data_IF_179558406530
#
_entry.id   IF_179558406530
#
_cell.length_a   1.000
_cell.length_b   1.000
_cell.length_c   1.000
_cell.angle_alpha   90.00
_cell.angle_beta   90.00
_cell.angle_gamma   90.00
#
_symmetry.space_group_name_H-M   'P 1'
#
loop_
_entity.id
_entity.type
_entity.pdbx_description
1 polymer ?
#
# COMPACT_ATOMS: atom_id res chain seq x y z
N UNK A 1 13.81 -4.34 13.98
CA UNK A 1 12.36 -3.93 13.09
C UNK A 1 11.75 -4.15 14.95
N UNK A 2 10.76 -2.85 14.84
CA UNK A 2 10.49 -2.61 15.91
C UNK A 2 8.79 -2.67 15.66
N UNK A 3 8.15 -2.95 16.48
CA UNK A 3 6.53 -3.39 16.36
C UNK A 3 5.70 -2.71 17.49
N UNK A 4 4.34 -1.80 16.40
CA UNK A 4 3.64 -1.02 17.90
C UNK A 4 2.71 -1.80 18.58
N UNK A 5 2.68 -1.17 19.50
CA UNK A 5 1.63 -1.59 20.80
C UNK A 5 0.21 -1.17 20.11
N UNK A 6 -0.54 -2.03 20.75
CA UNK A 6 -1.45 -2.31 21.01
C UNK A 6 -2.60 -0.75 21.13
N UNK A 7 -1.88 -0.32 21.75
CA UNK A 7 -2.39 1.02 22.16
C UNK A 7 -2.36 1.98 21.10
N UNK A 8 -0.71 2.23 20.66
CA UNK A 8 -0.30 2.97 19.52
C UNK A 8 -1.43 2.68 18.24
N UNK A 9 -1.55 1.20 18.20
CA UNK A 9 -2.49 0.69 16.78
C UNK A 9 -4.04 1.39 16.86
N UNK A 10 -4.48 1.48 18.62
CA UNK A 10 -5.57 2.30 18.37
C UNK A 10 -5.88 3.74 18.47
N UNK A 11 -4.77 4.08 18.75
CA UNK A 11 -4.54 6.01 18.36
C UNK A 11 -4.07 6.47 17.01
N UNK A 12 -3.43 5.15 16.45
CA UNK A 12 -3.44 5.85 14.85
C UNK A 12 -4.42 5.78 13.92
N UNK A 13 -4.82 4.47 14.08
CA UNK A 13 -6.66 4.18 13.18
C UNK A 13 -7.49 5.72 13.78
N UNK A 14 -7.53 5.90 15.53
CA UNK A 14 -8.37 6.50 16.09
C UNK A 14 -8.15 7.99 15.34
N UNK A 15 -6.84 8.26 14.64
CA UNK A 15 -6.09 9.70 14.43
C UNK A 15 -6.67 9.91 12.94
N UNK A 16 -6.12 8.89 12.35
CA UNK A 16 -7.27 8.61 11.17
C UNK A 16 -8.71 8.88 10.90
N UNK A 17 -9.36 8.51 11.32
CA UNK A 17 -10.83 8.44 11.38
C UNK A 17 -11.42 10.01 12.04
N UNK A 18 -10.50 10.71 12.63
CA UNK A 18 -10.93 11.73 13.47
C UNK A 18 -10.53 12.59 12.56
N UNK A 19 -9.46 12.70 11.44
CA UNK A 19 -9.08 13.40 10.24
C UNK A 19 -9.05 13.23 9.28
N UNK A 20 -8.66 12.39 8.31
CA UNK A 20 -8.72 12.13 7.36
C UNK A 20 -10.04 11.30 7.06
N UNK A 21 -10.52 10.47 7.71
CA UNK A 21 -11.69 9.64 7.37
C UNK A 21 -13.20 10.88 7.45
N UNK A 22 -12.64 11.44 8.19
CA UNK A 22 -14.22 12.62 8.67
C UNK A 22 -14.03 13.76 7.12
N UNK A 23 -12.92 13.99 6.91
CA UNK A 23 -13.27 14.60 5.55
C UNK A 23 -13.78 13.96 4.49
N UNK A 24 -13.23 12.76 4.70
CA UNK A 24 -13.48 12.06 3.06
C UNK A 24 -14.82 11.50 3.38
N UNK A 25 -15.57 11.20 4.58
CA UNK A 25 -16.75 10.85 4.18
C UNK A 25 -17.71 11.79 4.23
N UNK A 26 -17.30 13.26 5.16
CA UNK A 26 -18.36 14.50 4.79
C UNK A 26 -18.32 14.29 3.14
N UNK A 27 -17.24 14.59 2.60
CA UNK A 27 -16.83 15.43 0.84
C UNK A 27 -17.88 13.75 0.44
N UNK A 28 -17.53 12.88 0.52
CA UNK A 28 -18.29 11.31 -0.35
C UNK A 28 -19.93 11.21 -0.01
N UNK A 29 -20.25 11.99 1.18
CA UNK A 29 -22.00 11.60 2.16
C UNK A 29 -21.87 10.15 2.19
N UNK A 30 -20.85 9.46 2.59
CA UNK A 30 -20.72 8.50 2.49
C UNK A 30 -19.75 7.51 3.43
N UNK A 31 -19.48 7.01 4.12
CA UNK A 31 -18.59 6.05 5.04
C UNK A 31 -18.05 5.33 4.23
N UNK A 32 -16.15 5.63 4.51
CA UNK A 32 -15.14 5.10 3.42
C UNK A 32 -14.76 3.58 4.11
N UNK A 33 -13.96 2.96 3.18
CA UNK A 33 -13.34 2.09 3.77
C UNK A 33 -12.09 2.66 4.68
N UNK A 34 -11.56 2.01 5.98
CA UNK A 34 -10.31 2.41 6.64
C UNK A 34 -9.42 1.50 6.84
N UNK A 35 -9.46 0.14 5.85
CA UNK A 35 -8.70 -0.71 6.02
C UNK A 35 -9.50 -2.31 4.93
N UNK A 36 -8.05 -2.36 4.45
CA UNK A 36 -7.99 -3.66 3.50
C UNK A 36 -7.57 -4.95 4.37
N UNK A 37 -8.08 -6.50 4.07
CA UNK A 37 -7.57 -7.37 4.54
C UNK A 37 -6.77 -8.08 2.92
N UNK A 38 -6.03 -9.22 3.53
CA UNK A 38 -5.10 -9.74 2.77
C UNK A 38 -4.72 -10.21 3.53
N UNK A 39 -5.47 -11.73 2.46
CA UNK A 39 -5.01 -13.90 3.12
C UNK A 39 -3.42 -13.57 3.10
N UNK A 40 -3.10 -14.59 4.33
CA UNK A 40 -1.33 -14.54 4.52
C UNK A 40 -1.32 -15.54 2.94
N UNK A 41 -1.89 -16.43 2.57
CA UNK A 41 -2.00 -17.33 1.56
C UNK A 41 -1.72 -16.68 0.14
N UNK A 42 -2.49 -15.31 -0.08
CA UNK A 42 -2.25 -14.44 -0.86
C UNK A 42 -1.03 -13.41 -1.48
N UNK A 43 -0.59 -12.92 0.12
CA UNK A 43 1.06 -12.21 0.36
C UNK A 43 1.71 -12.91 -0.17
N UNK A 44 2.05 -14.44 0.37
CA UNK A 44 3.05 -15.39 0.01
C UNK A 44 3.20 -15.41 -1.50
N UNK A 45 1.97 -15.73 -2.23
CA UNK A 45 1.62 -15.92 -3.40
C UNK A 45 2.21 -14.88 -4.08
N UNK A 46 1.85 -13.72 -4.11
CA UNK A 46 2.34 -12.07 -4.95
C UNK A 46 3.51 -12.09 -4.64
N UNK A 47 4.21 -11.85 -3.23
CA UNK A 47 5.53 -12.04 -2.86
C UNK A 47 6.46 -12.58 -3.89
N UNK A 48 6.01 -14.40 -4.09
CA UNK A 48 6.65 -15.21 -4.73
C UNK A 48 6.28 -14.84 -5.88
N UNK A 49 5.69 -14.43 -6.58
CA UNK A 49 5.57 -14.48 -7.98
C UNK A 49 6.02 -13.24 -8.37
N UNK A 50 6.46 -11.83 -8.07
CA UNK A 50 6.74 -10.55 -8.07
C UNK A 50 8.35 -11.13 -7.86
N UNK A 51 8.93 -11.68 -6.66
CA UNK A 51 10.51 -12.29 -6.95
C UNK A 51 10.53 -12.94 -8.11
N UNK A 52 9.92 -13.53 -8.67
CA UNK A 52 10.25 -14.27 -10.35
C UNK A 52 10.39 -13.66 -11.57
N UNK A 53 9.32 -12.87 -11.46
CA UNK A 53 8.96 -11.95 -12.48
C UNK A 53 10.10 -10.96 -12.49
N UNK A 54 10.90 -10.22 -11.38
CA UNK A 54 11.94 -9.42 -11.20
C UNK A 54 13.00 -10.01 -11.51
N UNK A 55 13.14 -11.46 -11.94
CA UNK A 55 14.18 -12.35 -11.84
C UNK A 55 14.37 -12.49 -13.10
N UNK A 56 13.23 -12.38 -13.89
CA UNK A 56 13.13 -12.79 -15.25
C UNK A 56 13.57 -11.35 -16.22
N UNK A 57 13.49 -10.39 -15.47
CA UNK A 57 13.67 -9.00 -16.19
C UNK A 57 15.29 -8.65 -15.44
N UNK A 58 15.83 -9.51 -15.07
CA UNK A 58 17.54 -9.03 -14.19
C UNK A 58 17.44 -7.77 -13.24
N UNK A 59 16.26 -8.12 -12.50
CA UNK A 59 15.99 -7.18 -11.07
C UNK A 59 15.44 -7.90 -10.25
N UNK A 60 16.08 -7.44 -8.89
CA UNK A 60 16.35 -8.18 -7.32
C UNK A 60 14.87 -6.98 -6.74
N UNK A 61 13.93 -7.87 -5.95
CA UNK A 61 12.52 -7.09 -5.51
C UNK A 61 13.28 -6.60 -3.95
N UNK A 62 13.30 -5.81 -3.61
CA UNK A 62 14.27 -5.00 -2.47
C UNK A 62 13.28 -4.56 -0.87
N UNK A 63 11.98 -4.97 -1.53
CA UNK A 63 11.13 -4.41 -0.58
C UNK A 63 9.57 -4.27 -1.57
N UNK A 64 8.80 -3.92 -0.84
CA UNK A 64 7.16 -3.35 -1.13
C UNK A 64 6.65 -2.24 -0.73
N UNK A 65 6.00 -1.54 -1.73
CA UNK A 65 5.27 0.21 -1.10
C UNK A 65 4.20 -0.67 -0.82
N UNK A 66 3.30 -0.13 -0.43
CA UNK A 66 1.56 0.80 0.17
C UNK A 66 1.38 1.39 -0.61
N UNK A 67 0.70 1.55 -1.55
CA UNK A 67 0.17 2.58 -1.97
C UNK A 67 -1.55 3.19 -1.55
N UNK A 68 -2.39 4.25 -1.01
CA UNK A 68 -3.80 4.45 -0.95
C UNK A 68 -4.14 5.01 -2.42
N UNK A 69 -5.29 4.12 -2.43
CA UNK A 69 -5.73 4.00 -3.60
C UNK A 69 -7.72 4.59 -3.78
N UNK A 70 -8.17 4.46 -4.65
CA UNK A 70 -9.48 4.77 -4.62
C UNK A 70 -10.42 4.23 -6.01
N UNK A 71 -11.20 3.29 -5.91
CA UNK A 71 -11.99 2.92 -7.21
C UNK A 71 -12.89 3.86 -7.31
N UNK A 72 -13.07 3.52 -8.30
CA UNK A 72 -13.63 4.53 -9.68
C UNK A 72 -15.83 4.36 -9.00
N UNK A 73 -16.35 5.18 -9.54
CA UNK A 73 -17.80 5.03 -9.67
C UNK A 73 -17.94 4.22 -10.73
N UNK A 74 -18.94 3.19 -10.20
CA UNK A 74 -19.49 1.68 -10.92
C UNK A 74 -18.78 1.48 -11.01
N UNK A 75 -17.77 0.63 -10.06
CA UNK A 75 -17.14 -0.61 -9.91
C UNK A 75 -18.30 -1.84 -10.23
N UNK A 76 -17.49 -2.71 -10.66
CA UNK A 76 -18.21 -3.84 -10.70
C UNK A 76 -18.28 -4.74 -9.55
N UNK A 77 -17.41 -5.04 -8.66
CA UNK A 77 -18.04 -5.41 -7.48
C UNK A 77 -18.73 -4.23 -6.63
N UNK A 78 -19.61 -4.15 -6.39
CA UNK A 78 -20.64 -3.28 -5.45
C UNK A 78 -20.12 -2.76 -4.18
N UNK A 79 -19.54 -3.44 -3.64
CA UNK A 79 -19.12 -3.43 -1.98
C UNK A 79 -17.88 -2.70 -2.19
N UNK A 80 -16.83 -2.98 -3.39
CA UNK A 80 -16.18 -2.09 -3.66
C UNK A 80 -16.32 -0.26 -4.23
N UNK A 81 -17.57 0.04 -4.76
CA UNK A 81 -17.76 0.47 -5.35
C UNK A 81 -17.70 1.77 -4.62
N UNK A 82 -17.30 3.02 -5.29
CA UNK A 82 -16.34 4.34 -4.70
C UNK A 82 -16.43 4.37 -3.08
N UNK A 83 -14.87 3.19 -2.74
CA UNK A 83 -14.44 2.54 -1.95
C UNK A 83 -12.77 2.94 -1.82
N UNK A 84 -12.31 3.78 -0.73
CA UNK A 84 -10.95 3.90 -0.50
C UNK A 84 -10.69 2.09 -0.72
N UNK A 85 -9.06 1.85 -1.19
CA UNK A 85 -8.28 0.54 -0.56
C UNK A 85 -7.09 0.84 -0.80
N UNK A 86 -6.02 -0.14 -0.53
CA UNK A 86 -4.92 -0.19 -0.79
C UNK A 86 -4.50 -1.15 -1.60
N UNK A 87 -2.80 -0.99 -2.40
CA UNK A 87 -2.41 -1.89 -2.81
C UNK A 87 -0.83 -2.56 -3.21
N UNK A 88 -0.52 -2.79 -3.41
CA UNK A 88 0.78 -3.48 -3.01
C UNK A 88 1.74 -3.48 -4.12
N UNK A 89 3.11 -2.71 -4.27
CA UNK A 89 3.89 -2.48 -5.45
C UNK A 89 5.25 -3.16 -4.79
N UNK A 90 5.84 -3.86 -5.90
CA UNK A 90 7.47 -4.34 -5.50
C UNK A 90 8.16 -3.27 -5.99
N UNK A 91 9.38 -3.28 -4.98
CA UNK A 91 10.53 -2.24 -5.50
C UNK A 91 11.81 -2.57 -5.13
N UNK A 92 12.52 -2.10 -6.07
CA UNK A 92 14.17 -2.44 -6.61
C UNK A 92 14.98 -1.18 -5.90
N UNK A 93 16.24 -1.38 -5.10
CA UNK A 93 17.15 -0.86 -4.99
C UNK A 93 17.89 -0.07 -6.32
N UNK A 94 17.86 1.26 -6.51
CA UNK A 94 18.53 1.78 -7.46
C UNK A 94 19.61 2.78 -6.63
N UNK A 95 20.57 3.01 -7.14
CA UNK A 95 22.12 4.40 -6.82
C UNK A 95 21.37 5.12 -8.14
N UNK A 96 21.28 6.19 -7.14
CA UNK A 96 20.90 7.50 -8.13
C UNK A 96 23.24 7.93 -7.73
N UNK A 97 23.48 8.15 -8.49
CA UNK A 97 24.38 9.54 -8.76
C UNK A 97 24.58 10.03 -9.00
N UNK A 98 25.00 11.13 -7.71
CA UNK A 98 24.56 12.62 -7.72
C UNK A 98 25.41 13.19 -9.40
N UNK A 99 24.89 14.16 -10.06
CA UNK A 99 24.81 14.55 -11.03
C UNK A 99 25.97 16.12 -11.18
N UNK A 100 26.41 15.96 -10.22
CA UNK A 100 27.24 17.24 -9.52
C UNK A 100 28.94 16.54 -9.39
N UNK A 101 29.58 16.66 -10.72
CA UNK A 101 30.91 15.71 -11.10
C UNK A 101 32.32 16.38 -10.04
N UNK A 102 31.89 16.91 -8.74
CA UNK A 102 33.45 18.14 -7.99
C UNK A 102 32.19 17.29 -6.85
N UNK A 103 31.50 16.52 -6.19
CA UNK A 103 31.49 16.08 -4.66
C UNK A 103 31.60 14.53 -4.61
N UNK A 104 32.29 14.41 -3.38
CA UNK A 104 32.29 12.85 -2.97
C UNK A 104 30.99 12.30 -3.38
N UNK A 105 31.00 11.19 -3.86
CA UNK A 105 29.79 10.55 -4.12
C UNK A 105 29.45 9.16 -2.96
N UNK A 106 28.69 10.34 -2.03
CA UNK A 106 27.62 8.56 -1.34
C UNK A 106 26.75 8.80 -1.99
N UNK A 107 26.81 7.37 -2.83
CA UNK A 107 25.38 6.64 -3.36
C UNK A 107 24.49 6.76 -2.87
N UNK A 108 23.73 7.74 -2.83
CA UNK A 108 21.86 7.26 -2.08
C UNK A 108 21.52 6.28 -2.87
N UNK A 109 21.87 5.12 -1.82
CA UNK A 109 20.58 4.03 -2.05
C UNK A 109 18.94 4.07 -1.92
N UNK A 110 18.31 4.38 -2.85
CA UNK A 110 16.55 4.40 -3.33
C UNK A 110 16.07 3.19 -3.37
N UNK A 111 14.70 3.17 -3.25
CA UNK A 111 14.08 2.43 -3.46
C UNK A 111 13.02 2.51 -4.07
N UNK A 112 13.37 2.39 -5.51
CA UNK A 112 12.48 2.57 -6.85
C UNK A 112 11.03 1.45 -6.45
N UNK A 113 9.81 2.18 -7.29
CA UNK A 113 8.67 1.12 -7.46
C UNK A 113 9.21 0.20 -9.21
N UNK A 114 9.42 -1.19 -9.10
CA UNK A 114 9.55 -1.59 -10.29
C UNK A 114 7.92 -1.90 -10.89
N UNK A 115 8.36 -0.74 -11.86
CA UNK A 115 6.90 -0.36 -12.40
C UNK A 115 6.08 -1.39 -14.12
N UNK A 116 6.83 -2.42 -13.98
CA UNK A 116 7.15 -3.50 -14.99
C UNK A 116 6.17 -4.60 -14.76
N UNK A 117 6.07 -4.62 -13.44
CA UNK A 117 5.88 -6.19 -12.62
C UNK A 117 4.11 -5.72 -11.90
N UNK A 118 3.42 -6.18 -12.16
CA UNK A 118 1.42 -5.66 -11.59
C UNK A 118 1.57 -5.61 -9.84
N UNK A 119 0.99 -5.11 -9.85
CA UNK A 119 0.43 -4.71 -8.16
C UNK A 119 -0.65 -5.64 -7.66
N UNK A 120 -0.22 -5.78 -5.80
CA UNK A 120 -1.91 -6.94 -5.46
C UNK A 120 -2.48 -5.47 -5.13
N UNK A 121 -3.91 -5.80 -5.76
CA UNK A 121 -5.20 -4.87 -5.20
C UNK A 121 -6.26 -6.08 -4.76
N UNK A 122 -6.11 -7.03 -4.04
CA UNK A 122 -7.69 -8.13 -4.35
C UNK A 122 -7.88 -8.36 -2.65
N UNK A 123 -7.60 -7.26 -2.09
CA UNK A 123 -7.73 -7.16 -0.86
C UNK A 123 -9.21 -7.21 -0.42
N UNK A 124 -9.94 -7.66 1.07
CA UNK A 124 -11.17 -7.53 1.19
C UNK A 124 -11.72 -6.33 2.29
N UNK A 125 -12.48 -5.98 1.70
CA UNK A 125 -12.99 -4.93 3.08
C UNK A 125 -13.28 -5.07 4.41
N UNK A 126 -13.00 -4.14 5.26
CA UNK A 126 -13.78 -4.69 6.56
C UNK A 126 -15.52 -5.18 6.49
N UNK A 127 -15.60 -5.50 7.73
CA UNK A 127 -17.25 -5.34 7.86
C UNK A 127 -17.78 -5.16 8.84
N UNK A 128 -17.86 -4.12 8.77
CA UNK A 128 -18.67 -3.19 7.64
C UNK A 128 -17.20 -2.55 7.14
N UNK A 129 -17.11 -2.02 5.87
CA UNK A 129 -16.05 -1.32 5.56
C UNK A 129 -14.69 -0.01 6.37
N UNK A 130 -15.80 0.25 7.04
CA UNK A 130 -15.70 1.72 7.95
C UNK A 130 -15.35 1.46 9.07
N UNK A 131 -15.46 0.19 9.56
CA UNK A 131 -14.80 -0.32 10.60
C UNK A 131 -13.90 -0.33 11.75
N UNK A 132 -13.54 0.38 12.75
CA UNK A 132 -12.25 0.62 13.18
C UNK A 132 -11.57 0.20 13.97
N UNK A 133 -10.30 -0.06 14.19
CA UNK A 133 -9.29 -1.03 14.56
C UNK A 133 -9.68 -1.12 16.32
N UNK A 134 -9.97 -2.61 16.87
CA UNK A 134 -9.75 -3.43 15.99
C UNK A 134 -11.27 -4.09 15.86
N UNK A 135 -11.76 -5.31 14.64
CA UNK A 135 -11.88 -5.26 14.04
C UNK A 135 -12.38 -6.59 14.14
#
# INVERSE_FOLDING_TARGET
MTRITKDEAIALNQNFVTTRGNIINKTLKKKDAISSWFSVEELEKFITDAKLEAKQQKKEVSGFRVYFGAYGVQEKDKEKDNMSTIFIVPTQEVIKNSETENEPVDAVVHNADITDIDGLNDGGLGDPPYGIFPQ
#
